data_IF_585992067397
#
_entry.id   IF_585992067397
#
_cell.length_a   1.000
_cell.length_b   1.000
_cell.length_c   1.000
_cell.angle_alpha   90.00
_cell.angle_beta   90.00
_cell.angle_gamma   90.00
#
_symmetry.space_group_name_H-M   'P 1'
#
loop_
_entity.id
_entity.type
_entity.pdbx_description
1 polymer ?
#
# COMPACT_ATOMS: atom_id res chain seq x y z
N UNK A 1 0.79 9.84 -8.15
CA UNK A 1 -0.11 10.45 -8.67
C UNK A 1 -0.97 10.51 -10.06
N UNK A 2 0.26 9.71 -11.17
CA UNK A 2 -0.92 9.11 -12.52
C UNK A 2 -1.80 8.30 -12.20
N UNK A 3 -1.94 6.93 -11.17
CA UNK A 3 -2.26 6.20 -10.86
C UNK A 3 -4.07 6.28 -10.63
N UNK A 4 -3.71 7.29 -9.36
CA UNK A 4 -5.41 7.38 -9.07
C UNK A 4 -6.05 8.27 -9.76
N UNK A 5 -5.17 9.59 -10.54
CA UNK A 5 -5.67 10.52 -11.77
C UNK A 5 -6.57 9.55 -12.82
N UNK A 6 -6.20 8.25 -12.94
CA UNK A 6 -6.49 7.54 -13.52
C UNK A 6 -7.68 6.52 -13.00
N UNK A 7 -7.91 5.96 -12.34
CA UNK A 7 -8.85 5.10 -11.58
C UNK A 7 -9.93 6.54 -11.29
N UNK A 8 -9.68 7.51 -11.93
CA UNK A 8 -11.00 8.86 -11.71
C UNK A 8 -11.84 8.44 -13.24
N UNK A 9 -10.91 8.37 -14.19
CA UNK A 9 -11.32 8.66 -15.69
C UNK A 9 -11.46 6.79 -16.35
N UNK A 10 -10.94 5.55 -15.44
CA UNK A 10 -10.91 4.87 -15.89
C UNK A 10 -11.22 3.42 -14.38
N UNK A 11 -11.79 3.47 -13.40
CA UNK A 11 -12.55 3.10 -11.80
C UNK A 11 -11.95 1.39 -12.18
N UNK A 12 -12.31 1.18 -13.19
CA UNK A 12 -12.01 -0.61 -13.64
C UNK A 12 -10.74 -0.95 -13.74
N UNK A 13 -10.05 -0.07 -14.09
CA UNK A 13 -9.09 -0.08 -14.76
C UNK A 13 -8.64 -0.91 -15.97
N UNK A 14 -9.72 -0.90 -16.66
CA UNK A 14 -9.98 -1.52 -18.06
C UNK A 14 -9.16 -1.40 -19.03
N UNK A 15 -8.75 -0.10 -19.04
CA UNK A 15 -7.65 0.56 -19.97
C UNK A 15 -6.40 -0.05 -19.47
N UNK A 16 -5.32 -0.55 -20.43
CA UNK A 16 -3.70 -0.75 -20.72
C UNK A 16 -3.42 0.39 -19.49
N UNK A 17 -3.70 1.85 -19.82
CA UNK A 17 -2.59 2.86 -19.45
C UNK A 17 -2.69 2.83 -18.22
N UNK A 18 -3.74 2.17 -17.41
CA UNK A 18 -4.15 2.47 -16.28
C UNK A 18 -3.19 1.60 -15.83
N UNK A 19 -2.68 0.53 -16.14
CA UNK A 19 -2.15 -0.58 -15.34
C UNK A 19 -0.40 -0.44 -15.80
N UNK A 20 -0.39 0.44 -17.08
CA UNK A 20 1.26 1.21 -17.32
C UNK A 20 1.56 2.27 -16.16
N UNK A 21 0.36 2.90 -15.75
CA UNK A 21 0.68 3.81 -14.51
C UNK A 21 0.58 3.10 -13.06
N UNK A 22 0.18 2.08 -12.92
CA UNK A 22 0.20 1.40 -11.49
C UNK A 22 2.09 0.97 -11.83
N UNK A 23 2.17 0.24 -12.84
CA UNK A 23 3.61 -0.12 -12.80
C UNK A 23 4.33 1.15 -12.68
N UNK A 24 4.49 2.13 -13.59
CA UNK A 24 5.50 3.53 -13.32
C UNK A 24 4.70 4.06 -11.81
N UNK A 25 4.21 3.85 -11.23
CA UNK A 25 3.96 4.30 -9.98
C UNK A 25 4.81 3.37 -8.82
N UNK A 26 4.90 2.30 -9.34
CA UNK A 26 5.57 0.98 -8.39
C UNK A 26 6.73 1.41 -8.62
N UNK A 27 7.30 1.75 -9.63
CA UNK A 27 8.67 1.78 -10.30
C UNK A 27 9.32 3.16 -9.40
N UNK A 28 8.38 3.92 -9.74
CA UNK A 28 8.81 5.59 -9.00
C UNK A 28 9.29 5.01 -7.64
N UNK A 29 8.02 4.50 -6.88
CA UNK A 29 8.40 4.15 -5.36
C UNK A 29 9.31 3.16 -4.75
N UNK A 30 9.66 2.53 -5.84
CA UNK A 30 10.97 1.17 -5.46
C UNK A 30 12.12 2.44 -5.74
N UNK A 31 12.31 2.90 -6.59
CA UNK A 31 13.60 3.97 -6.70
C UNK A 31 13.47 4.97 -5.87
N UNK A 32 12.81 6.02 -5.42
CA UNK A 32 12.65 6.64 -4.04
C UNK A 32 13.73 6.00 -2.97
N UNK A 33 12.43 5.01 -2.55
CA UNK A 33 13.65 4.29 -1.51
C UNK A 33 15.24 3.65 -1.86
N UNK A 34 15.15 2.86 -3.31
CA UNK A 34 16.80 2.77 -3.65
C UNK A 34 17.92 3.48 -3.65
N UNK A 35 17.56 5.42 -4.28
CA UNK A 35 18.41 6.12 -4.30
C UNK A 35 18.87 7.17 -3.18
N UNK A 36 17.76 6.35 -1.62
CA UNK A 36 17.59 7.26 -0.73
C UNK A 36 18.21 5.88 0.68
N UNK A 37 18.49 4.81 0.34
CA UNK A 37 18.96 3.63 1.26
C UNK A 37 20.45 3.72 0.59
N UNK A 38 20.98 3.51 -0.64
CA UNK A 38 22.58 2.78 -1.19
C UNK A 38 23.05 3.77 -0.74
N UNK A 39 24.77 3.50 -0.30
CA UNK A 39 25.69 4.34 -0.54
C UNK A 39 26.47 4.46 -1.46
N UNK A 40 25.91 3.78 -2.73
CA UNK A 40 26.29 3.91 -3.88
C UNK A 40 26.47 5.32 -4.92
N UNK A 41 27.33 5.69 -5.66
CA UNK A 41 27.42 6.89 -6.27
C UNK A 41 25.50 6.76 -6.84
N UNK A 42 25.44 5.95 -7.94
CA UNK A 42 24.19 5.76 -8.14
C UNK A 42 23.57 4.44 -8.29
N UNK A 43 22.18 4.35 -8.78
CA UNK A 43 21.28 3.41 -8.57
C UNK A 43 21.19 3.54 -10.27
N UNK A 44 20.73 2.25 -10.51
CA UNK A 44 20.44 1.86 -11.93
C UNK A 44 18.91 1.44 -11.88
N UNK A 45 18.37 1.80 -12.55
CA UNK A 45 16.86 1.31 -12.29
C UNK A 45 16.07 1.33 -14.03
N UNK A 46 14.66 0.75 -13.84
CA UNK A 46 13.65 0.83 -14.91
C UNK A 46 12.50 1.89 -14.33
N UNK A 47 11.95 2.44 -15.43
CA UNK A 47 11.26 3.43 -15.07
C UNK A 47 10.31 3.63 -16.57
N UNK A 48 9.42 3.20 -16.63
CA UNK A 48 8.40 3.11 -17.83
C UNK A 48 9.33 3.13 -18.65
N UNK A 49 9.40 1.37 -18.98
CA UNK A 49 10.80 0.78 -19.95
C UNK A 49 11.80 1.25 -20.00
N UNK A 50 12.17 2.08 -19.51
CA UNK A 50 13.39 2.65 -19.43
C UNK A 50 14.33 2.83 -18.91
N UNK A 51 15.76 2.41 -19.07
CA UNK A 51 16.83 2.02 -18.57
C UNK A 51 17.12 3.74 -17.44
N UNK A 52 17.27 4.06 -16.32
CA UNK A 52 17.81 5.21 -16.00
C UNK A 52 18.90 4.64 -14.87
N UNK A 53 20.06 5.65 -15.07
CA UNK A 53 21.38 5.77 -13.66
C UNK A 53 20.78 6.80 -13.10
N UNK A 54 20.66 6.89 -11.69
CA UNK A 54 19.99 7.81 -11.27
C UNK A 54 21.16 8.39 -9.85
N UNK A 55 21.86 9.20 -9.57
CA UNK A 55 22.73 9.37 -8.58
C UNK A 55 21.62 9.40 -6.93
N UNK A 56 22.68 8.65 -5.89
CA UNK A 56 21.92 8.38 -4.93
C UNK A 56 22.07 9.89 -4.21
N UNK A 57 21.07 10.08 -3.24
CA UNK A 57 20.69 11.51 -2.83
C UNK A 57 20.91 11.55 -1.07
N UNK A 58 20.97 10.15 -0.88
CA UNK A 58 21.29 9.57 0.84
C UNK A 58 20.31 10.01 1.12
N UNK A 59 19.40 9.67 2.72
CA UNK A 59 18.53 9.87 3.54
C UNK A 59 17.83 11.27 2.90
N UNK A 60 16.87 11.23 2.79
CA UNK A 60 15.58 12.12 2.74
C UNK A 60 14.62 11.84 3.96
N UNK A 61 13.86 13.06 4.24
CA UNK A 61 12.95 12.77 5.15
C UNK A 61 11.15 12.48 4.26
N UNK A 62 11.00 12.58 2.81
CA UNK A 62 10.00 12.19 2.42
C UNK A 62 9.95 10.67 1.73
N UNK A 63 11.85 10.18 2.56
CA UNK A 63 11.28 8.26 2.50
C UNK A 63 10.96 7.80 3.91
N UNK A 64 9.60 8.32 4.13
CA UNK A 64 9.55 7.84 5.86
C UNK A 64 8.11 6.61 5.41
N UNK A 65 7.71 6.34 6.45
CA UNK A 65 6.55 5.09 6.67
C UNK A 65 5.45 5.16 5.82
N UNK A 66 4.70 6.36 5.80
CA UNK A 66 3.80 6.34 4.62
C UNK A 66 3.93 6.15 2.84
N UNK A 67 5.57 6.68 2.99
CA UNK A 67 5.46 6.79 1.70
C UNK A 67 5.74 5.05 1.29
N UNK A 68 6.48 4.34 2.25
CA UNK A 68 6.85 3.51 2.27
C UNK A 68 5.87 2.49 2.18
N UNK A 69 4.54 2.74 2.81
CA UNK A 69 3.20 1.95 2.95
C UNK A 69 2.53 2.11 1.59
N UNK A 70 2.65 3.03 1.26
CA UNK A 70 2.02 3.34 -0.49
C UNK A 70 3.50 2.97 -1.51
N UNK A 71 4.60 2.51 -1.46
CA UNK A 71 5.32 1.73 -2.64
C UNK A 71 5.18 0.57 -2.55
N UNK A 72 4.83 -0.07 -1.07
CA UNK A 72 4.79 -1.55 -0.62
C UNK A 72 3.29 -1.65 -1.28
N UNK A 73 2.23 -1.18 -1.35
CA UNK A 73 0.96 -1.32 -1.74
C UNK A 73 1.21 -1.54 -3.56
N UNK A 74 1.83 -0.79 -4.09
CA UNK A 74 2.28 -0.92 -5.69
C UNK A 74 2.79 -1.88 -5.65
N UNK A 75 3.49 -2.53 -5.32
CA UNK A 75 4.40 -3.50 -5.45
C UNK A 75 3.64 -5.14 -5.28
N UNK A 76 2.53 -5.23 -3.81
CA UNK A 76 1.73 -6.11 -3.75
C UNK A 76 0.73 -6.00 -5.44
N UNK A 77 0.12 -4.78 -5.50
CA UNK A 77 -0.33 -4.70 -6.75
C UNK A 77 0.14 -5.17 -8.11
N UNK A 78 0.92 -4.62 -8.23
CA UNK A 78 1.90 -5.40 -9.61
C UNK A 78 2.13 -6.90 -9.09
N UNK A 79 2.19 -7.42 -8.50
CA UNK A 79 3.03 -8.77 -7.80
C UNK A 79 4.16 -8.93 -7.97
N UNK A 80 5.38 -7.42 -7.68
CA UNK A 80 6.52 -7.30 -8.27
C UNK A 80 7.01 -8.23 -6.61
N UNK A 81 7.70 -9.46 -6.78
CA UNK A 81 7.77 -9.80 -5.74
C UNK A 81 9.79 -9.52 -5.44
N UNK A 82 10.37 -9.08 -6.17
CA UNK A 82 11.67 -8.28 -6.21
C UNK A 82 11.60 -7.09 -5.47
N UNK A 83 10.83 -6.45 -5.69
CA UNK A 83 10.56 -4.80 -5.25
C UNK A 83 10.22 -5.04 -3.43
N UNK A 84 9.20 -5.88 -3.41
CA UNK A 84 8.58 -6.26 -1.88
C UNK A 84 9.43 -6.51 -0.70
N UNK A 85 10.45 -6.96 -1.53
CA UNK A 85 12.13 -8.03 -0.70
C UNK A 85 13.11 -6.73 -0.64
N UNK A 86 13.28 -5.80 -1.78
CA UNK A 86 13.99 -4.62 -1.57
C UNK A 86 13.48 -3.81 -0.32
N UNK A 87 11.91 -3.38 -0.62
CA UNK A 87 11.42 -2.30 0.45
C UNK A 87 11.55 -3.01 1.43
N UNK A 88 11.67 -4.60 2.20
CA UNK A 88 11.59 -5.01 3.26
C UNK A 88 12.73 -5.02 4.06
N UNK A 89 13.55 -5.05 3.53
CA UNK A 89 14.81 -5.05 3.34
C UNK A 89 15.31 -3.56 4.27
N UNK A 90 14.76 -2.20 4.07
CA UNK A 90 14.89 -1.61 4.71
C UNK A 90 15.13 -1.52 6.18
N UNK A 91 15.97 -0.81 7.04
CA UNK A 91 15.90 -0.64 8.03
C UNK A 91 14.55 -0.23 8.56
N UNK A 92 13.75 -0.55 10.05
CA UNK A 92 13.11 0.46 9.92
C UNK A 92 13.26 2.31 11.13
N UNK A 93 14.69 1.67 11.48
CA UNK A 93 14.60 3.29 11.97
C UNK A 93 15.20 4.44 10.97
N UNK A 94 15.60 3.71 9.24
CA UNK A 94 15.46 4.73 8.30
C UNK A 94 14.09 5.39 8.10
N UNK A 95 12.93 4.76 8.43
CA UNK A 95 11.85 5.16 8.13
C UNK A 95 11.14 5.67 8.83
N UNK A 96 11.26 6.12 10.28
CA UNK A 96 11.43 7.02 10.59
C UNK A 96 11.33 8.48 10.84
N UNK A 97 10.09 9.39 10.90
CA UNK A 97 9.98 10.86 10.87
C UNK A 97 10.41 10.89 11.90
N UNK A 98 11.17 12.81 12.23
CA UNK A 98 10.88 12.80 13.32
C UNK A 98 10.00 13.05 13.96
N UNK A 99 9.96 12.65 15.60
CA UNK A 99 9.03 12.81 16.86
C UNK A 99 7.70 13.97 16.86
N UNK A 100 6.50 13.20 16.94
CA UNK A 100 5.18 13.20 17.10
C UNK A 100 4.89 13.67 15.29
N UNK A 101 5.40 13.27 13.93
CA UNK A 101 5.26 13.06 12.60
C UNK A 101 4.23 12.25 12.23
N UNK A 102 4.04 11.26 13.49
CA UNK A 102 2.85 9.90 13.09
C UNK A 102 3.38 9.23 14.50
N UNK A 103 2.03 8.52 14.33
CA UNK A 103 1.49 7.25 15.75
C UNK A 103 2.71 6.46 15.14
N UNK A 104 2.90 5.78 16.50
CA UNK A 104 3.89 4.88 16.26
C UNK A 104 3.03 3.30 15.72
N UNK A 105 1.69 3.13 15.68
CA UNK A 105 0.83 1.77 15.04
C UNK A 105 1.56 2.19 13.64
N UNK A 106 2.19 3.18 13.13
CA UNK A 106 2.69 3.33 11.47
C UNK A 106 3.92 2.24 11.58
N UNK A 107 4.75 2.60 12.46
CA UNK A 107 6.43 1.48 12.30
C UNK A 107 6.05 0.18 12.67
N UNK A 108 5.00 -0.23 13.68
CA UNK A 108 4.40 -1.44 14.16
C UNK A 108 3.72 -2.11 12.30
N UNK A 109 2.83 -1.23 11.74
CA UNK A 109 2.81 -1.80 10.74
C UNK A 109 3.95 -2.08 9.67
N UNK A 110 4.86 -1.18 9.45
CA UNK A 110 5.75 -1.72 8.62
C UNK A 110 6.35 -2.80 9.42
N UNK A 111 6.56 -2.81 10.30
CA UNK A 111 7.26 -4.16 10.61
C UNK A 111 6.65 -5.38 10.96
N UNK A 112 5.52 -5.34 10.41
CA UNK A 112 4.01 -6.40 10.68
C UNK A 112 4.59 -6.97 9.02
N UNK A 113 4.14 -5.50 8.31
CA UNK A 113 4.53 -6.32 6.58
C UNK A 113 5.91 -7.29 6.40
N UNK A 114 6.48 -6.17 6.74
CA UNK A 114 8.17 -6.54 6.41
C UNK A 114 8.61 -7.83 6.86
N UNK A 115 8.24 -8.03 8.40
CA UNK A 115 8.40 -9.72 8.71
C UNK A 115 7.63 -10.70 8.19
N UNK A 116 6.14 -10.25 7.70
CA UNK A 116 5.03 -11.11 6.96
C UNK A 116 6.07 -11.37 5.82
N UNK A 117 6.35 -10.31 4.92
CA UNK A 117 6.78 -10.58 3.55
C UNK A 117 8.53 -11.49 3.57
N UNK A 118 9.38 -11.56 4.12
CA UNK A 118 10.74 -11.93 4.82
C UNK A 118 10.23 -13.47 5.88
N UNK A 119 9.43 -13.57 6.04
CA UNK A 119 9.22 -14.47 7.27
C UNK A 119 9.61 -14.57 8.16
N UNK A 120 9.94 -13.42 9.04
CA UNK A 120 10.58 -13.06 9.90
C UNK A 120 9.77 -13.64 11.08
N UNK A 121 10.22 -14.28 12.25
CA UNK A 121 9.45 -14.96 13.62
C UNK A 121 8.42 -13.52 14.19
N UNK A 122 7.81 -13.90 15.07
CA UNK A 122 7.27 -12.91 15.99
C UNK A 122 6.15 -11.98 15.34
N UNK A 123 5.53 -12.55 13.80
CA UNK A 123 4.73 -12.06 13.18
C UNK A 123 3.00 -11.89 13.78
N UNK A 124 2.89 -12.63 14.79
CA UNK A 124 1.46 -12.58 15.53
C UNK A 124 1.54 -11.38 16.39
N UNK A 125 2.41 -11.26 17.04
CA UNK A 125 2.94 -10.65 18.29
C UNK A 125 3.15 -8.93 17.78
N UNK A 126 3.95 -8.40 16.31
CA UNK A 126 3.98 -7.74 16.04
C UNK A 126 2.17 -7.22 15.31
N UNK A 127 1.70 -7.85 14.72
CA UNK A 127 0.20 -7.37 14.06
C UNK A 127 -0.36 -6.67 15.50
N UNK A 128 -0.46 -7.67 16.67
CA UNK A 128 -1.05 -7.38 17.98
C UNK A 128 -0.43 -5.80 18.00
N UNK A 129 0.83 -5.76 18.83
CA UNK A 129 1.30 -4.23 18.33
C UNK A 129 1.19 -3.18 17.98
N UNK A 130 0.48 -3.97 16.47
CA UNK A 130 -0.04 -2.81 15.30
C UNK A 130 -1.85 -2.12 16.01
N UNK A 131 -2.30 -3.41 15.85
CA UNK A 131 -3.60 -3.38 16.08
C UNK A 131 -3.55 -2.44 17.71
N UNK A 132 -2.97 -2.74 18.49
CA UNK A 132 -3.48 -1.83 20.39
C UNK A 132 -2.67 -0.46 19.73
N UNK A 133 -1.69 -0.22 18.97
CA UNK A 133 -1.18 1.16 19.03
C UNK A 133 -2.57 1.73 18.00
N UNK A 134 -2.75 1.39 17.26
CA UNK A 134 -4.19 2.01 16.20
C UNK A 134 -5.13 2.01 16.76
N UNK A 135 -5.54 1.48 18.41
CA UNK A 135 -6.60 2.37 18.82
C UNK A 135 -7.02 3.60 19.01
N UNK A 136 -7.99 4.19 18.91
CA UNK A 136 -7.97 5.68 18.49
C UNK A 136 -8.03 6.34 19.89
N UNK A 137 -7.43 5.69 21.50
CA UNK A 137 -7.25 6.23 22.59
C UNK A 137 -5.77 6.44 22.31
N UNK A 138 -5.25 5.69 21.90
CA UNK A 138 -3.44 5.20 22.07
C UNK A 138 -3.38 6.05 20.61
N UNK A 139 -3.85 6.29 19.61
CA UNK A 139 -3.35 7.16 18.28
C UNK A 139 -3.84 8.25 18.32
N UNK A 140 -3.09 9.16 18.49
CA UNK A 140 -3.62 10.71 19.00
C UNK A 140 -3.19 11.49 18.06
N UNK A 141 -1.90 11.45 16.82
CA UNK A 141 -1.59 11.95 15.68
C UNK A 141 -2.29 12.29 14.47
N UNK A 142 -2.94 11.11 13.75
CA UNK A 142 -4.10 10.98 12.96
C UNK A 142 -5.14 11.17 13.02
N UNK A 143 -5.70 12.20 12.35
CA UNK A 143 -6.86 11.97 12.83
C UNK A 143 -8.29 11.06 13.04
N UNK A 144 -8.35 10.91 13.89
CA UNK A 144 -9.33 9.55 14.05
C UNK A 144 -10.84 9.13 12.61
N UNK A 145 -10.82 10.22 12.24
CA UNK A 145 -12.02 9.51 11.16
C UNK A 145 -10.83 9.37 10.16
N UNK A 146 -10.45 9.57 10.00
CA UNK A 146 -8.89 9.13 9.10
C UNK A 146 -8.60 7.46 9.50
N UNK A 147 -8.00 7.58 10.69
CA UNK A 147 -7.83 6.57 11.02
C UNK A 147 -8.66 5.43 11.00
N UNK A 148 -9.93 5.66 11.53
CA UNK A 148 -11.13 4.43 11.97
C UNK A 148 -11.05 4.10 10.07
N UNK A 149 -11.51 5.18 8.79
CA UNK A 149 -12.21 4.65 7.75
C UNK A 149 -11.12 4.45 6.63
N UNK A 150 -9.71 5.00 6.75
CA UNK A 150 -8.90 4.79 5.63
C UNK A 150 -7.65 3.55 6.17
N UNK A 151 -7.16 4.17 7.50
CA UNK A 151 -5.50 3.62 7.66
C UNK A 151 -5.93 2.15 8.91
N UNK A 152 -6.83 1.76 9.18
CA UNK A 152 -7.04 0.84 9.98
C UNK A 152 -7.65 -0.38 9.36
N UNK A 153 -8.69 -0.26 8.06
CA UNK A 153 -9.25 -1.01 7.02
C UNK A 153 -8.15 -1.73 6.73
N UNK A 154 -7.11 -2.03 6.03
CA UNK A 154 -6.04 -2.27 5.52
C UNK A 154 -5.42 -3.81 6.35
N UNK A 155 -4.95 -3.55 7.72
CA UNK A 155 -4.37 -4.17 9.45
C UNK A 155 -5.67 -4.86 9.57
N UNK A 156 -7.10 -4.47 9.25
CA UNK A 156 -8.14 -5.51 10.01
C UNK A 156 -8.11 -6.69 8.52
N UNK A 157 -8.38 -5.93 7.22
CA UNK A 157 -8.03 -7.31 6.14
C UNK A 157 -6.76 -8.21 6.48
N UNK A 158 -5.83 -7.71 6.93
CA UNK A 158 -4.66 -8.25 6.35
C UNK A 158 -4.30 -9.47 7.99
N UNK A 159 -5.41 -8.61 9.30
CA UNK A 159 -5.68 -9.75 10.05
C UNK A 159 -5.94 -11.09 10.02
N UNK A 160 -7.48 -10.62 8.80
CA UNK A 160 -8.33 -11.89 8.20
C UNK A 160 -7.35 -12.78 7.36
N UNK A 161 -6.79 -12.17 6.69
CA UNK A 161 -5.79 -13.01 5.57
C UNK A 161 -4.56 -13.77 6.12
N UNK A 162 -4.12 -13.58 7.38
CA UNK A 162 -3.33 -14.26 7.93
C UNK A 162 -3.57 -15.43 8.62
N UNK A 163 -4.78 -15.07 9.45
CA UNK A 163 -5.80 -16.35 9.91
C UNK A 163 -6.19 -16.92 8.87
N UNK A 164 -5.97 -17.12 7.61
CA UNK A 164 -6.49 -18.09 5.99
C UNK A 164 -8.54 -17.75 6.92
N UNK A 165 -9.11 -16.46 7.37
CA UNK A 165 -10.30 -16.37 7.70
C UNK A 165 -11.06 -15.78 6.88
N UNK A 166 -11.54 -17.05 5.92
CA UNK A 166 -12.35 -16.89 4.52
C UNK A 166 -13.17 -16.17 4.40
N UNK A 167 -14.11 -16.69 5.79
CA UNK A 167 -15.59 -16.01 5.86
C UNK A 167 -15.59 -14.95 6.07
N UNK A 168 -14.64 -14.47 7.44
CA UNK A 168 -14.66 -12.96 8.12
C UNK A 168 -13.56 -12.05 6.72
N UNK A 169 -13.18 -12.43 5.77
CA UNK A 169 -12.64 -11.49 4.96
C UNK A 169 -13.67 -10.57 4.01
N UNK A 170 -14.37 -11.49 3.89
CA UNK A 170 -15.24 -10.87 2.51
C UNK A 170 -15.88 -9.48 2.46
N UNK A 171 -16.86 -10.14 4.31
CA UNK A 171 -17.57 -8.67 5.13
C UNK A 171 -16.68 -7.93 5.66
N UNK A 172 -15.45 -7.82 6.22
CA UNK A 172 -14.47 -6.86 6.44
C UNK A 172 -14.01 -5.90 5.07
N UNK A 173 -13.27 -6.62 3.96
CA UNK A 173 -13.56 -5.72 2.55
C UNK A 173 -14.77 -5.09 2.01
N UNK A 174 -15.64 -5.45 2.15
CA UNK A 174 -17.02 -4.51 2.17
C UNK A 174 -17.01 -3.30 2.85
N UNK A 175 -16.98 -3.86 3.93
CA UNK A 175 -16.67 -2.55 5.14
C UNK A 175 -15.92 -1.67 4.77
N UNK A 176 -14.83 -1.88 4.61
CA UNK A 176 -13.50 -1.19 4.53
C UNK A 176 -13.85 -0.45 2.91
N UNK A 177 -14.22 -0.66 1.90
CA UNK A 177 -14.78 0.47 1.06
C UNK A 177 -15.99 0.76 1.73
N UNK A 178 -17.05 0.51 1.86
CA UNK A 178 -17.70 1.36 2.56
C UNK A 178 -17.30 2.58 3.28
N UNK A 179 -16.36 2.89 4.39
CA UNK A 179 -15.41 3.32 5.20
C UNK A 179 -14.97 4.45 4.14
N UNK A 180 -14.22 3.76 3.29
CA UNK A 180 -13.46 4.37 2.55
C UNK A 180 -14.31 5.65 1.55
N UNK A 181 -15.45 5.01 1.22
CA UNK A 181 -16.19 5.90 0.49
C UNK A 181 -17.04 6.56 1.44
N UNK A 182 -17.43 6.59 2.09
CA UNK A 182 -17.74 7.53 3.31
C UNK A 182 -17.04 8.46 3.92
N UNK A 183 -15.79 8.03 3.87
CA UNK A 183 -14.72 9.08 4.53
C UNK A 183 -14.75 10.68 3.35
N UNK A 184 -14.16 9.41 2.09
CA UNK A 184 -13.77 10.73 1.00
C UNK A 184 -15.37 11.49 0.44
N UNK A 185 -16.34 10.69 0.64
CA UNK A 185 -17.43 11.72 0.00
C UNK A 185 -18.09 12.62 1.13
N UNK A 186 -17.95 12.75 2.52
CA UNK A 186 -18.16 13.92 3.54
C UNK A 186 -18.33 15.00 3.36
N UNK A 187 -17.37 15.56 2.51
CA UNK A 187 -17.49 17.12 2.31
C UNK A 187 -17.15 17.26 0.62
N UNK A 188 -17.12 18.20 0.15
CA UNK A 188 -16.62 18.72 -1.04
C UNK A 188 -15.16 18.80 -1.46
N UNK A 189 -14.30 19.17 -0.27
CA UNK A 189 -13.05 18.93 -0.48
C UNK A 189 -12.39 17.55 -0.74
N UNK A 190 -12.96 16.82 0.15
CA UNK A 190 -12.53 15.38 0.28
C UNK A 190 -13.17 14.30 -1.13
N UNK A 191 -14.00 15.13 -1.30
CA UNK A 191 -14.82 14.00 -2.79
C UNK A 191 -14.02 14.91 -3.88
N UNK A 192 -13.20 16.43 -4.02
CA UNK A 192 -11.97 16.34 -5.00
C UNK A 192 -11.07 15.90 -5.38
N UNK A 193 -10.11 15.05 -3.48
CA UNK A 193 -9.46 14.48 -3.39
C UNK A 193 -9.18 12.92 -4.58
N UNK A 194 -7.73 13.29 -5.30
CA UNK A 194 -7.80 12.16 -6.12
C UNK A 194 -7.43 10.94 -5.12
N UNK A 195 -6.99 11.27 -3.90
CA UNK A 195 -6.36 10.19 -2.79
C UNK A 195 -7.78 9.25 -2.52
N UNK A 196 -9.08 9.64 -2.52
CA UNK A 196 -10.05 9.05 -2.64
C UNK A 196 -10.57 8.15 -4.00
N UNK A 197 -10.02 8.24 -4.77
CA UNK A 197 -10.33 7.39 -6.20
C UNK A 197 -9.93 6.07 -5.74
N UNK A 198 -9.12 5.70 -5.09
CA UNK A 198 -8.83 4.16 -4.69
C UNK A 198 -8.07 3.56 -3.56
N UNK A 199 -9.29 2.62 -3.17
CA UNK A 199 -8.71 2.06 -1.27
C UNK A 199 -7.39 1.60 -1.58
N UNK A 200 -6.44 1.53 -1.86
CA UNK A 200 -5.24 1.44 -2.20
C UNK A 200 -4.81 0.43 -1.46
N UNK A 201 -4.50 0.52 0.44
CA UNK A 201 -4.34 -0.21 1.13
C UNK A 201 -5.33 -1.33 1.04
N UNK A 202 -6.70 -1.12 0.91
CA UNK A 202 -7.23 -2.43 0.72
C UNK A 202 -7.39 -2.88 -0.42
N UNK A 203 -7.11 -2.43 -1.53
CA UNK A 203 -6.76 -3.03 -2.83
C UNK A 203 -5.62 -4.04 -2.89
N UNK A 204 -4.75 -3.61 -2.18
CA UNK A 204 -3.18 -4.78 -2.21
C UNK A 204 -3.57 -5.72 -1.47
N UNK A 205 -4.20 -5.89 -0.03
CA UNK A 205 -4.33 -7.32 0.42
C UNK A 205 -5.62 -7.93 -0.60
N UNK A 206 -6.78 -7.33 -1.14
CA UNK A 206 -7.53 -8.07 -1.74
C UNK A 206 -6.63 -8.85 -2.84
N UNK A 207 -5.71 -8.17 -3.21
CA UNK A 207 -4.75 -8.70 -4.75
C UNK A 207 -4.41 -10.23 -3.66
N UNK A 208 -3.41 -9.96 -2.44
CA UNK A 208 -3.14 -10.68 -1.48
C UNK A 208 -4.61 -12.38 -1.73
N UNK A 209 -5.26 -11.82 -1.50
CA UNK A 209 -6.88 -12.90 -1.35
C UNK A 209 -6.83 -13.51 -2.65
N UNK A 210 -6.83 -12.58 -3.43
CA UNK A 210 -7.35 -13.11 -4.77
C UNK A 210 -6.09 -14.06 -5.16
N UNK A 211 -5.18 -13.86 -5.32
CA UNK A 211 -3.84 -14.98 -5.32
C UNK A 211 -3.97 -15.87 -4.69
N UNK A 212 -4.50 -15.86 -2.97
CA UNK A 212 -4.48 -17.18 -2.05
C UNK A 212 -6.07 -17.71 -2.46
N UNK A 213 -7.09 -17.57 -3.21
CA UNK A 213 -8.06 -18.62 -4.07
C UNK A 213 -9.45 -17.73 -2.67
N UNK A 214 -9.19 -16.89 -1.92
CA UNK A 214 -10.57 -16.23 -1.52
C UNK A 214 -11.47 -15.98 -2.45
N UNK A 215 -12.85 -16.04 -1.86
CA UNK A 215 -14.09 -15.70 -2.55
C UNK A 215 -13.91 -14.37 -2.59
N UNK A 216 -13.62 -13.79 -3.55
CA UNK A 216 -14.07 -12.12 -3.45
C UNK A 216 -15.37 -11.80 -4.40
N UNK A 217 -16.78 -11.82 -3.83
CA UNK A 217 -17.58 -11.58 -4.81
C UNK A 217 -17.79 -10.16 -4.74
N UNK A 218 -17.04 -9.07 -4.48
CA UNK A 218 -17.08 -7.52 -4.51
C UNK A 218 -17.14 -6.93 -5.83
N UNK A 219 -18.14 -5.68 -6.15
CA UNK A 219 -17.41 -5.09 -7.31
C UNK A 219 -17.87 -3.57 -6.46
N UNK A 220 -16.13 -2.63 -6.69
CA UNK A 220 -16.52 -1.14 -5.88
C UNK A 220 -15.51 -1.11 -7.21
N UNK A 221 -16.20 1.03 -7.47
CA UNK A 221 -15.36 1.77 -8.21
C UNK A 221 -13.90 2.12 -7.48
N UNK A 222 -13.45 1.86 -6.44
CA UNK A 222 -12.52 2.08 -5.23
C UNK A 222 -11.73 0.51 -5.63
N UNK A 223 -11.71 -0.49 -6.38
CA UNK A 223 -11.73 -1.62 -6.30
C UNK A 223 -11.31 -2.07 -7.84
N UNK A 224 -10.20 -1.14 -8.05
CA UNK A 224 -10.46 -1.94 -10.03
C UNK A 224 -10.17 -2.98 -9.94
N UNK A 225 -11.53 -3.71 -10.62
CA UNK A 225 -11.27 -5.18 -10.84
C UNK A 225 -9.90 -5.37 -11.81
N UNK A 226 -9.41 -4.69 -12.87
CA UNK A 226 -8.54 -5.37 -13.65
C UNK A 226 -6.95 -5.28 -12.58
N UNK A 227 -6.49 -4.32 -11.85
CA UNK A 227 -6.11 -4.89 -10.61
C UNK A 227 -5.76 -5.61 -10.16
N UNK A 228 -7.11 -5.66 -9.52
CA UNK A 228 -7.46 -7.28 -8.61
C UNK A 228 -7.24 -8.44 -8.96
N UNK A 229 -7.79 -8.43 -10.67
CA UNK A 229 -7.67 -9.65 -10.70
C UNK A 229 -6.74 -10.44 -12.24
N UNK A 230 -5.67 -9.39 -11.85
CA UNK A 230 -4.29 -9.31 -12.68
C UNK A 230 -4.48 -9.43 -13.81
N UNK A 231 -5.27 -8.64 -14.89
CA UNK A 231 -5.75 -9.09 -16.43
C UNK A 231 -4.33 -8.93 -16.98
N UNK A 232 -3.46 -7.76 -16.58
CA UNK A 232 -2.76 -7.62 -17.48
C UNK A 232 -0.93 -8.26 -17.18
N UNK A 233 -0.84 -8.66 -15.98
CA UNK A 233 0.43 -9.28 -15.59
C UNK A 233 1.25 -10.02 -16.99
N UNK A 234 2.35 -9.22 -16.99
CA UNK A 234 3.39 -9.97 -17.68
C UNK A 234 3.18 -8.85 -18.88
N UNK A 235 2.33 -8.36 -19.54
CA UNK A 235 2.03 -7.02 -20.40
C UNK A 235 2.93 -5.94 -20.51
N UNK A 236 4.00 -6.00 -19.48
CA UNK A 236 4.70 -4.80 -19.18
C UNK A 236 5.35 -5.16 -19.07
N UNK A 237 7.11 -4.97 -19.08
CA UNK A 237 8.36 -5.19 -18.11
C UNK A 237 7.76 -4.63 -16.76
N UNK A 238 7.99 -5.35 -15.60
CA UNK A 238 8.16 -4.94 -14.07
C UNK A 238 9.33 -4.35 -13.47
#
# INVERSE_FOLDING_TARGET
MTLRARCIIDPRSAEAETWESAVTAMQVGSVLFAVTTVNEERVECRIDRKLHSIPATGPRSFADAGTWLSAFWLAVICRDQERMTQLSEIPLERLRSPEGSYDEYIYHWVDTLQSWWLRRPDLADKLIATIEASDPTVARIAPQDLLQAVLYPPINLFYHYVRNDRDGFTPALADALKLHKTYWTLNEDRAKDIDGSIALGPLAIACLAYDAEFPLDIQSDYLPKHLLQRTWIGEFPT
#
